data_IF_232190194051
#
_entry.id   IF_232190194051
#
_cell.length_a   1.000
_cell.length_b   1.000
_cell.length_c   1.000
_cell.angle_alpha   90.00
_cell.angle_beta   90.00
_cell.angle_gamma   90.00
#
_symmetry.space_group_name_H-M   'P 1'
#
loop_
_entity.id
_entity.type
_entity.pdbx_description
1 polymer ?
#
# COMPACT_ATOMS: atom_id res chain seq x y z
N UNK A 1 -14.59 6.14 -9.37
CA UNK A 1 -13.47 6.57 -10.14
C UNK A 1 -13.97 6.83 -11.15
N UNK A 2 -13.10 7.39 -12.44
CA UNK A 2 -12.86 7.17 -14.27
C UNK A 2 -12.24 5.57 -14.14
N UNK A 3 -12.24 5.14 -15.26
CA UNK A 3 -11.08 4.19 -15.44
C UNK A 3 -9.78 4.53 -15.45
N UNK A 4 -9.14 5.93 -16.32
CA UNK A 4 -8.60 6.33 -16.18
C UNK A 4 -7.55 7.25 -14.84
N UNK A 5 -8.52 6.80 -13.87
CA UNK A 5 -8.31 6.96 -12.54
C UNK A 5 -7.25 5.82 -12.10
N UNK A 6 -7.75 4.49 -12.58
CA UNK A 6 -7.07 3.13 -12.61
C UNK A 6 -5.77 3.61 -12.81
N UNK A 7 -4.86 4.26 -13.68
CA UNK A 7 -3.40 4.30 -14.57
C UNK A 7 -3.27 5.79 -13.88
N UNK A 8 -3.07 6.22 -12.83
CA UNK A 8 -2.03 7.45 -12.39
C UNK A 8 -1.17 7.89 -12.76
N UNK A 9 -0.49 7.58 -13.04
CA UNK A 9 0.97 7.87 -14.13
C UNK A 9 0.86 6.93 -15.54
N UNK A 10 -0.27 6.93 -15.94
CA UNK A 10 -0.36 6.06 -17.57
C UNK A 10 0.28 4.47 -17.30
N UNK A 11 0.91 3.90 -16.78
CA UNK A 11 1.69 2.96 -16.45
C UNK A 11 1.24 1.85 -18.00
N UNK A 12 1.03 1.52 -18.69
CA UNK A 12 1.41 0.80 -19.50
C UNK A 12 1.48 -1.12 -19.32
N UNK A 13 0.64 -2.07 -18.82
CA UNK A 13 1.22 -3.23 -18.85
C UNK A 13 1.53 -3.50 -20.26
N UNK A 14 2.70 -4.52 -20.63
CA UNK A 14 2.10 -5.10 -22.00
C UNK A 14 1.05 -5.88 -21.94
N UNK A 15 0.84 -5.87 -23.37
CA UNK A 15 -0.56 -6.30 -23.61
C UNK A 15 -0.91 -7.67 -23.53
N UNK A 16 -0.03 -8.41 -23.64
CA UNK A 16 -0.06 -9.91 -23.11
C UNK A 16 -0.39 -9.82 -21.81
N UNK A 17 0.20 -9.44 -21.06
CA UNK A 17 -0.10 -9.59 -19.89
C UNK A 17 -1.44 -9.29 -18.91
N UNK A 18 -1.54 -8.14 -19.30
CA UNK A 18 -3.27 -7.61 -19.05
C UNK A 18 -3.83 -8.26 -19.79
N UNK A 19 -4.35 -8.92 -20.99
CA UNK A 19 -5.75 -9.74 -21.16
C UNK A 19 -4.99 -10.75 -20.68
N UNK A 20 -4.28 -11.53 -20.54
CA UNK A 20 -4.01 -12.95 -19.92
C UNK A 20 -4.13 -12.88 -18.09
N UNK A 21 -3.79 -11.89 -17.79
CA UNK A 21 -3.70 -11.75 -16.21
C UNK A 21 -5.46 -11.42 -15.89
N UNK A 22 -6.31 -10.38 -16.35
CA UNK A 22 -7.90 -10.56 -16.53
C UNK A 22 -8.73 -11.23 -16.91
N UNK A 23 -8.15 -11.92 -17.91
CA UNK A 23 -9.44 -13.02 -18.71
C UNK A 23 -9.15 -14.39 -17.35
N UNK A 24 -8.00 -14.92 -17.56
CA UNK A 24 -7.83 -15.63 -16.38
C UNK A 24 -8.08 -15.06 -14.93
N UNK A 25 -7.75 -14.43 -14.10
CA UNK A 25 -8.32 -13.61 -13.15
C UNK A 25 -9.82 -13.81 -13.05
N UNK A 26 -10.84 -13.22 -14.03
CA UNK A 26 -12.34 -13.46 -13.98
C UNK A 26 -12.70 -14.69 -14.27
N UNK A 27 -12.07 -15.89 -15.41
CA UNK A 27 -12.64 -16.84 -15.56
C UNK A 27 -12.16 -17.74 -14.13
N UNK A 28 -11.55 -17.50 -13.56
CA UNK A 28 -10.85 -18.55 -12.82
C UNK A 28 -12.16 -18.15 -10.96
N UNK A 29 -12.77 -17.00 -11.24
CA UNK A 29 -13.98 -16.75 -10.46
C UNK A 29 -15.09 -17.38 -10.66
N UNK A 30 -15.62 -18.33 -12.17
CA UNK A 30 -16.52 -19.21 -12.30
C UNK A 30 -16.39 -20.37 -12.34
N UNK A 31 -15.41 -20.95 -12.05
CA UNK A 31 -14.64 -22.06 -12.03
C UNK A 31 -13.90 -22.61 -10.30
N UNK A 32 -13.99 -21.76 -9.22
CA UNK A 32 -14.12 -22.02 -8.63
C UNK A 32 -15.21 -22.44 -7.09
N UNK A 33 -15.11 -23.28 -6.35
CA UNK A 33 -16.24 -23.38 -5.48
C UNK A 33 -16.65 -22.07 -4.38
N UNK A 34 -15.56 -21.65 -4.35
CA UNK A 34 -15.46 -20.50 -3.17
C UNK A 34 -14.25 -19.60 -3.16
N UNK A 35 -14.30 -18.55 -2.26
CA UNK A 35 -13.24 -17.73 -2.75
C UNK A 35 -12.73 -17.01 -1.11
N UNK A 36 -11.64 -17.04 -1.11
CA UNK A 36 -11.13 -16.42 0.61
C UNK A 36 -10.27 -15.33 -0.16
N UNK A 37 -10.74 -14.28 0.65
CA UNK A 37 -10.17 -12.80 0.23
C UNK A 37 -9.41 -12.14 1.52
N UNK A 38 -8.03 -11.43 1.31
CA UNK A 38 -7.72 -11.09 2.21
C UNK A 38 -8.13 -9.61 2.56
N UNK A 39 -9.13 -9.38 2.12
CA UNK A 39 -9.75 -8.01 2.83
C UNK A 39 -10.57 -7.96 4.25
N UNK A 40 -10.72 -7.19 4.85
CA UNK A 40 -10.90 -7.42 6.26
C UNK A 40 -12.67 -6.93 6.29
N UNK A 41 -13.69 -7.53 6.73
CA UNK A 41 -14.51 -7.56 6.74
C UNK A 41 -14.75 -5.84 7.92
N UNK A 42 -14.64 -6.08 8.66
CA UNK A 42 -15.33 -5.15 9.77
C UNK A 42 -14.40 -3.27 9.22
N UNK A 43 -13.43 -3.79 8.16
CA UNK A 43 -13.03 -2.43 7.68
C UNK A 43 -13.89 -2.10 6.15
N UNK A 44 -14.75 -2.99 5.73
CA UNK A 44 -15.21 -3.17 4.55
C UNK A 44 -16.32 -3.41 4.15
N UNK A 45 -17.34 -2.93 5.14
CA UNK A 45 -18.81 -3.81 5.51
C UNK A 45 -19.66 -3.92 4.14
N UNK A 46 -19.72 -2.70 4.09
CA UNK A 46 -20.42 -2.59 2.76
C UNK A 46 -20.32 -3.42 1.31
N UNK A 47 -18.89 -3.05 0.81
CA UNK A 47 -18.41 -3.83 -0.07
C UNK A 47 -18.20 -5.80 0.22
N UNK A 48 -18.00 -6.18 1.55
CA UNK A 48 -18.01 -7.56 2.05
C UNK A 48 -19.64 -8.01 1.62
N UNK A 49 -20.62 -7.02 2.16
CA UNK A 49 -22.06 -7.69 2.33
C UNK A 49 -22.55 -7.80 0.42
N UNK A 50 -21.56 -6.93 -0.57
CA UNK A 50 -22.10 -7.05 -1.98
C UNK A 50 -21.44 -7.78 -2.26
N UNK A 51 -19.99 -8.00 -2.01
CA UNK A 51 -19.45 -9.80 -2.44
C UNK A 51 -19.89 -10.86 -2.24
N UNK A 52 -20.15 -10.72 -0.66
CA UNK A 52 -20.96 -12.04 -0.42
C UNK A 52 -22.32 -12.21 -1.31
N UNK A 53 -23.21 -11.21 -0.94
CA UNK A 53 -24.53 -11.60 -1.90
C UNK A 53 -24.50 -11.37 -3.41
N UNK A 54 -23.23 -11.16 -4.16
CA UNK A 54 -23.28 -11.38 -5.64
C UNK A 54 -22.63 -12.59 -5.33
N UNK A 55 -21.49 -13.28 -4.64
CA UNK A 55 -21.15 -14.93 -4.89
C UNK A 55 -21.81 -15.84 -4.24
N UNK A 56 -23.29 -15.42 -3.52
CA UNK A 56 -24.15 -16.28 -3.03
C UNK A 56 -25.16 -16.54 -4.18
N UNK A 57 -25.33 -15.57 -5.14
CA UNK A 57 -26.01 -15.30 -6.40
C UNK A 57 -25.75 -16.40 -7.68
N UNK A 58 -24.16 -17.05 -6.99
CA UNK A 58 -23.74 -17.95 -7.59
C UNK A 58 -23.68 -19.29 -6.99
N UNK A 59 -23.79 -19.84 -6.05
CA UNK A 59 -23.87 -20.67 -5.16
C UNK A 59 -22.27 -21.40 -4.94
N UNK A 60 -21.73 -19.88 -4.85
CA UNK A 60 -20.03 -19.69 -4.40
C UNK A 60 -19.85 -19.14 -2.75
N UNK A 61 -19.41 -19.79 -1.85
CA UNK A 61 -18.83 -19.10 -0.72
C UNK A 61 -17.49 -18.13 -0.42
N UNK A 62 -17.77 -16.97 0.40
CA UNK A 62 -16.49 -16.03 0.11
C UNK A 62 -16.40 -16.07 2.04
N UNK A 63 -15.02 -16.17 2.02
CA UNK A 63 -14.65 -15.77 3.41
C UNK A 63 -13.67 -14.90 3.98
N UNK A 64 -13.10 -14.18 4.70
CA UNK A 64 -13.10 -12.92 5.30
C UNK A 64 -11.50 -13.41 5.87
N UNK A 65 -10.20 -12.86 4.99
CA UNK A 65 -9.29 -13.67 5.93
C UNK A 65 -7.92 -12.51 6.89
N UNK A 66 -8.22 -11.92 6.28
CA UNK A 66 -7.48 -9.88 6.80
C UNK A 66 -7.51 -9.81 8.45
N UNK A 67 -6.70 -9.61 8.91
CA UNK A 67 -4.93 -9.12 8.14
C UNK A 67 -4.54 -10.59 8.06
N UNK A 68 -3.79 -10.88 7.23
CA UNK A 68 -2.84 -12.19 7.17
C UNK A 68 -1.28 -11.20 7.11
N UNK A 69 -0.78 -11.07 8.05
CA UNK A 69 0.17 -10.43 8.61
C UNK A 69 1.32 -11.90 9.25
N UNK A 70 2.40 -12.11 8.27
CA UNK A 70 3.13 -12.49 9.40
C UNK A 70 3.38 -12.83 10.53
N UNK A 71 2.79 -13.61 11.43
CA UNK A 71 3.44 -13.68 12.76
C UNK A 71 5.11 -13.13 13.33
N UNK A 72 5.88 -13.52 12.70
CA UNK A 72 6.97 -12.60 12.48
C UNK A 72 7.45 -12.62 11.17
N UNK A 73 7.84 -11.12 11.17
CA UNK A 73 9.12 -10.78 10.27
C UNK A 73 10.02 -10.85 10.96
N UNK A 74 11.14 -11.57 9.91
CA UNK A 74 12.55 -12.02 10.31
C UNK A 74 13.21 -10.07 10.41
N UNK A 75 13.61 -10.17 11.58
CA UNK A 75 14.13 -8.52 12.02
C UNK A 75 15.22 -8.59 11.05
N UNK A 76 15.58 -7.49 10.09
CA UNK A 76 17.39 -7.99 9.45
C UNK A 76 18.00 -8.48 10.51
N UNK A 77 18.95 -8.99 9.48
CA UNK A 77 20.12 -9.70 10.46
C UNK A 77 21.03 -8.46 11.01
N UNK A 78 21.76 -8.26 12.30
CA UNK A 78 22.34 -7.01 12.36
C UNK A 78 23.65 -6.87 11.30
N UNK A 79 24.14 -8.69 10.80
CA UNK A 79 24.88 -8.44 9.46
C UNK A 79 24.58 -7.94 8.52
N UNK A 80 23.19 -7.39 8.13
CA UNK A 80 23.01 -6.43 7.08
C UNK A 80 23.42 -5.06 7.39
N UNK A 81 25.10 -4.53 6.67
CA UNK A 81 25.79 -3.51 7.26
C UNK A 81 24.20 -2.05 7.01
N UNK A 82 23.47 -2.45 6.15
CA UNK A 82 22.80 -1.53 5.25
C UNK A 82 21.53 -1.18 6.49
N UNK A 83 21.31 -2.33 6.89
CA UNK A 83 20.22 -1.82 8.02
C UNK A 83 20.41 -1.72 9.26
N UNK A 84 21.42 -1.56 9.82
CA UNK A 84 22.42 -1.18 10.71
C UNK A 84 22.26 0.39 10.40
N UNK A 85 23.05 0.24 9.25
CA UNK A 85 23.22 1.72 8.99
C UNK A 85 21.82 2.65 9.23
N UNK A 86 20.79 2.16 8.77
CA UNK A 86 19.63 2.44 9.16
C UNK A 86 18.85 3.04 10.45
N UNK A 87 19.37 1.73 11.00
CA UNK A 87 18.81 2.25 12.63
C UNK A 87 19.48 2.99 13.47
N UNK A 88 21.15 3.20 13.23
CA UNK A 88 22.04 4.47 13.79
C UNK A 88 21.23 5.69 13.59
N UNK A 89 20.89 5.69 12.04
CA UNK A 89 20.89 7.21 11.26
C UNK A 89 19.19 7.03 12.05
N UNK A 90 18.43 6.40 12.74
CA UNK A 90 17.02 6.81 12.93
C UNK A 90 17.09 7.03 14.10
N UNK A 91 18.36 6.65 15.27
CA UNK A 91 18.74 6.73 16.79
C UNK A 91 19.26 7.93 16.45
N UNK A 92 20.07 8.43 15.79
CA UNK A 92 20.40 9.93 15.66
C UNK A 92 18.90 10.42 15.26
N UNK A 93 18.81 11.02 14.49
CA UNK A 93 17.28 11.84 14.22
C UNK A 93 16.52 11.75 15.67
N UNK A 94 16.06 10.75 15.83
CA UNK A 94 15.22 10.12 17.33
C UNK A 94 15.81 11.33 18.31
N UNK A 95 17.49 11.41 18.35
CA UNK A 95 17.99 12.56 19.43
C UNK A 95 17.84 13.95 19.24
N UNK A 96 18.28 13.95 17.90
CA UNK A 96 18.34 15.55 17.38
C UNK A 96 16.75 15.97 17.36
N UNK A 97 15.79 15.64 16.87
CA UNK A 97 14.91 16.13 16.28
C UNK A 97 13.50 15.63 16.97
N UNK A 98 13.58 14.69 17.94
CA UNK A 98 12.69 13.37 18.43
C UNK A 98 11.87 12.81 17.73
N UNK A 99 10.64 12.08 18.62
CA UNK A 99 9.84 11.26 17.58
C UNK A 99 9.11 11.75 16.16
N UNK A 100 8.92 10.75 15.35
CA UNK A 100 8.26 11.77 14.29
C UNK A 100 8.41 12.32 13.29
N UNK A 101 10.29 12.54 13.36
CA UNK A 101 10.97 13.49 12.49
C UNK A 101 11.49 12.77 11.16
N UNK A 102 11.21 11.47 10.86
CA UNK A 102 11.94 10.78 9.67
C UNK A 102 11.01 10.58 8.81
N UNK A 103 11.10 10.57 7.64
CA UNK A 103 10.56 9.90 6.49
C UNK A 103 10.36 8.39 6.01
N UNK A 104 10.01 7.82 5.65
CA UNK A 104 10.13 6.20 5.04
C UNK A 104 9.47 6.20 3.69
N UNK A 105 10.14 6.77 2.72
CA UNK A 105 10.11 6.48 1.40
C UNK A 105 9.84 4.70 0.74
N UNK A 106 9.08 4.33 0.12
CA UNK A 106 8.86 2.83 -0.60
C UNK A 106 8.34 3.20 -1.35
N UNK A 107 8.68 3.00 -2.56
CA UNK A 107 7.59 2.40 -3.90
C UNK A 107 7.40 0.91 -4.25
N UNK A 108 7.75 0.19 -3.25
CA UNK A 108 7.52 -2.10 -3.09
C UNK A 108 8.62 -2.40 -4.48
N UNK A 109 8.55 -3.64 -4.24
CA UNK A 109 9.38 -4.20 -5.46
C UNK A 109 8.93 -3.75 -6.83
N UNK A 110 7.60 -4.21 -6.94
CA UNK A 110 7.08 -4.37 -8.12
C UNK A 110 7.37 -3.44 -9.23
N UNK A 111 7.11 -1.99 -8.69
CA UNK A 111 6.78 -0.36 -9.72
C UNK A 111 7.54 0.54 -8.64
N UNK A 112 7.84 1.63 -10.24
CA UNK A 112 8.51 2.60 -9.66
C UNK A 112 8.04 3.92 -10.55
N UNK A 113 8.09 5.17 -9.63
CA UNK A 113 7.44 6.04 -10.33
C UNK A 113 7.89 6.35 -11.41
N UNK A 114 7.22 6.64 -12.65
CA UNK A 114 6.99 6.75 -14.27
C UNK A 114 7.87 7.88 -14.60
N UNK A 115 7.54 9.06 -13.74
CA UNK A 115 7.68 10.32 -14.22
C UNK A 115 9.72 10.47 -13.13
N UNK A 116 10.70 10.50 -13.63
CA UNK A 116 11.82 11.17 -12.31
C UNK A 116 11.92 12.31 -12.36
N UNK A 117 11.43 12.96 -13.05
CA UNK A 117 11.81 14.51 -12.78
C UNK A 117 10.50 14.95 -11.82
N UNK A 118 9.77 14.62 -11.68
CA UNK A 118 8.72 14.56 -10.34
C UNK A 118 9.47 13.84 -9.36
N UNK A 119 9.67 12.38 -9.50
CA UNK A 119 10.27 12.07 -7.96
C UNK A 119 11.49 12.61 -7.58
N UNK A 120 12.27 13.39 -8.45
CA UNK A 120 13.32 13.96 -8.04
C UNK A 120 13.39 15.45 -7.32
N UNK A 121 12.06 16.28 -7.69
CA UNK A 121 11.31 16.99 -7.06
C UNK A 121 11.49 17.00 -5.96
N UNK A 122 10.46 16.12 -5.66
CA UNK A 122 10.18 15.61 -4.26
C UNK A 122 10.68 15.59 -2.91
N UNK A 123 12.21 14.93 -3.74
CA UNK A 123 13.55 14.19 -2.65
C UNK A 123 14.12 15.45 -2.83
N UNK A 124 14.17 16.42 -3.79
CA UNK A 124 14.97 17.90 -3.40
C UNK A 124 14.39 18.90 -2.31
N UNK A 125 13.03 18.34 -2.53
CA UNK A 125 11.88 19.27 -1.74
C UNK A 125 12.53 18.76 -0.35
N UNK A 126 12.52 17.09 0.18
CA UNK A 126 12.82 17.03 1.25
C UNK A 126 13.93 17.53 1.74
N UNK A 127 15.00 17.18 1.18
CA UNK A 127 16.31 18.30 1.13
C UNK A 127 16.20 19.37 2.20
N UNK A 128 15.45 20.32 0.48
CA UNK A 128 15.76 21.87 1.08
C UNK A 128 15.26 22.21 2.39
N UNK A 129 14.09 21.36 2.66
CA UNK A 129 13.02 21.61 3.73
C UNK A 129 13.88 20.71 5.26
N UNK A 130 15.26 20.27 5.35
CA UNK A 130 15.76 19.47 6.15
C UNK A 130 15.25 18.36 6.93
N UNK A 131 14.05 17.74 6.29
CA UNK A 131 13.46 16.59 6.91
C UNK A 131 14.19 15.41 6.43
N UNK A 132 14.88 14.70 7.52
CA UNK A 132 15.34 13.80 7.68
C UNK A 132 14.53 12.40 6.51
N UNK A 133 15.37 11.58 5.58
CA UNK A 133 14.66 10.54 5.36
C UNK A 133 15.62 9.27 4.91
N UNK A 134 14.43 8.41 4.52
CA UNK A 134 15.36 6.99 4.49
C UNK A 134 13.93 6.40 3.07
N UNK A 135 15.20 6.49 2.14
CA UNK A 135 14.78 6.19 0.61
C UNK A 135 14.75 4.02 0.93
N UNK A 136 14.05 3.15 0.40
CA UNK A 136 13.96 1.71 0.37
C UNK A 136 14.51 1.90 -1.59
N UNK A 137 15.35 0.71 -1.90
CA UNK A 137 15.19 0.80 -3.64
C UNK A 137 15.34 -0.47 -3.60
N UNK A 138 13.49 -1.20 -3.70
CA UNK A 138 13.55 -2.53 -4.13
C UNK A 138 12.96 -3.16 -5.52
N UNK A 139 12.81 -1.59 -6.21
CA UNK A 139 12.50 -2.04 -7.43
C UNK A 139 13.37 -2.25 -8.60
N UNK A 140 14.06 -3.45 -9.29
CA UNK A 140 14.61 -3.43 -10.14
C UNK A 140 14.54 -2.72 -11.03
N UNK A 141 13.26 -1.69 -11.33
CA UNK A 141 12.80 -0.65 -12.59
C UNK A 141 13.55 0.99 -11.73
N UNK A 142 14.22 0.97 -11.02
CA UNK A 142 14.31 1.88 -10.36
C UNK A 142 15.24 2.86 -10.89
N UNK A 143 15.39 3.81 -11.61
CA UNK A 143 16.52 4.98 -12.16
C UNK A 143 16.48 6.59 -11.22
N UNK A 144 17.32 6.56 -11.10
CA UNK A 144 17.54 7.55 -10.52
C UNK A 144 19.04 8.29 -11.11
N UNK A 145 18.51 10.20 -11.25
CA UNK A 145 19.88 10.84 -11.73
C UNK A 145 21.19 10.65 -11.08
N UNK A 146 22.47 10.55 -11.53
CA UNK A 146 23.68 10.39 -11.05
C UNK A 146 23.63 11.50 -9.54
N UNK A 147 22.83 12.81 -9.79
CA UNK A 147 22.99 13.93 -9.22
C UNK A 147 22.22 13.42 -8.14
N UNK A 148 21.32 12.61 -7.51
CA UNK A 148 20.04 11.65 -6.92
C UNK A 148 20.88 10.84 -5.84
N UNK A 149 22.17 10.99 -6.28
CA UNK A 149 23.02 10.08 -5.16
C UNK A 149 23.12 10.41 -4.03
N UNK A 150 21.99 9.43 -2.81
CA UNK A 150 21.64 9.16 -1.99
C UNK A 150 22.88 9.50 -0.85
N UNK A 151 24.04 10.50 -0.28
CA UNK A 151 25.45 10.39 0.15
C UNK A 151 25.07 11.74 1.16
N UNK A 152 24.50 11.40 1.92
CA UNK A 152 24.60 12.80 3.06
C UNK A 152 23.96 12.35 4.34
N UNK A 153 24.62 13.06 5.42
CA UNK A 153 24.31 12.92 6.77
C UNK A 153 22.73 13.09 6.96
N UNK A 154 22.11 13.77 6.12
CA UNK A 154 20.68 14.03 6.51
C UNK A 154 19.68 13.16 5.53
N UNK A 155 20.18 12.43 4.96
CA UNK A 155 18.94 11.72 3.99
C UNK A 155 19.96 10.36 3.93
N UNK A 156 19.06 8.91 3.81
CA UNK A 156 19.78 7.70 3.62
C UNK A 156 19.08 6.61 2.38
N UNK A 157 19.65 6.18 1.70
CA UNK A 157 19.08 5.12 0.78
C UNK A 157 19.82 3.78 1.20
N UNK A 158 18.58 3.00 1.63
CA UNK A 158 18.77 1.80 1.85
C UNK A 158 18.42 0.45 0.89
N UNK A 159 19.69 0.43 0.47
CA UNK A 159 19.24 -1.00 -0.61
C UNK A 159 18.41 -2.74 0.14
N UNK A 160 17.47 -2.31 0.24
CA UNK A 160 16.81 -3.79 0.93
C UNK A 160 15.14 -3.28 0.74
N UNK A 161 14.70 -4.84 1.47
CA UNK A 161 13.16 -5.00 1.94
C UNK A 161 13.26 -4.01 3.19
N UNK A 162 12.95 -2.76 3.11
CA UNK A 162 12.24 -2.53 4.64
C UNK A 162 10.88 -3.32 3.99
N UNK A 163 9.86 -3.50 4.43
CA UNK A 163 8.65 -3.79 4.86
C UNK A 163 7.96 -2.94 5.31
N UNK A 164 7.27 -1.69 4.73
CA UNK A 164 6.58 -1.00 6.01
C UNK A 164 5.46 -1.99 6.29
N UNK A 165 5.73 -2.04 7.48
CA UNK A 165 5.02 -3.20 8.73
C UNK A 165 3.89 -2.41 8.82
N UNK A 166 2.79 -2.70 8.13
CA UNK A 166 1.19 -2.21 8.92
C UNK A 166 1.31 -3.46 9.98
N UNK A 167 1.93 -4.24 10.14
CA UNK A 167 1.48 -4.88 11.37
C UNK A 167 2.33 -5.26 12.65
N UNK A 168 3.40 -4.49 12.73
CA UNK A 168 4.25 -5.06 13.84
C UNK A 168 4.60 -3.12 14.23
N UNK A 169 4.96 -2.48 13.60
CA UNK A 169 5.16 -1.12 14.14
C UNK A 169 4.34 -0.73 15.14
N UNK A 170 4.62 -0.46 16.61
CA UNK A 170 3.88 -0.48 17.39
C UNK A 170 3.26 1.31 17.64
N UNK A 171 4.05 1.90 16.28
CA UNK A 171 3.77 3.10 15.81
C UNK A 171 3.12 3.67 15.32
N UNK A 172 1.58 4.49 14.98
CA UNK A 172 0.93 5.00 14.15
C UNK A 172 1.74 5.16 12.89
N UNK A 173 1.79 5.17 11.97
CA UNK A 173 2.57 5.95 10.74
C UNK A 173 1.25 6.30 10.02
N UNK A 174 0.83 7.66 9.66
CA UNK A 174 0.59 7.77 8.54
C UNK A 174 0.94 7.72 7.29
N UNK A 175 0.18 7.09 6.05
CA UNK A 175 1.03 7.39 4.81
C UNK A 175 0.70 8.73 3.98
N UNK A 176 1.87 9.22 3.05
CA UNK A 176 1.92 9.87 1.75
C UNK A 176 1.75 8.72 0.99
N UNK A 177 0.55 8.65 0.11
CA UNK A 177 0.77 7.62 -1.32
C UNK A 177 0.75 8.44 -2.63
N UNK A 178 1.78 7.99 -2.83
CA UNK A 178 1.84 7.98 -4.41
C UNK A 178 1.18 6.44 -5.40
N UNK A 179 0.30 6.88 -5.95
CA UNK A 179 -0.50 5.37 -6.84
C UNK A 179 0.64 5.84 -8.00
N UNK A 180 0.74 4.44 -8.45
CA UNK A 180 1.52 4.23 -9.94
C UNK A 180 0.50 3.20 -10.25
N UNK A 181 -0.51 1.96 -10.77
CA UNK A 181 -1.05 1.30 -11.39
C UNK A 181 -1.70 0.37 -10.29
N UNK A 182 -2.67 -0.37 -11.56
CA UNK A 182 -3.33 -1.05 -10.86
C UNK A 182 -4.62 -0.72 -9.44
N UNK A 183 -4.36 -1.21 -8.19
CA UNK A 183 -5.63 -1.13 -7.44
C UNK A 183 -5.08 0.05 -6.37
N UNK A 184 -4.07 0.78 -6.77
CA UNK A 184 -3.24 1.61 -5.92
C UNK A 184 -3.86 3.08 -6.06
N UNK A 185 -5.19 3.05 -6.51
CA UNK A 185 -5.56 4.65 -6.94
C UNK A 185 -6.46 3.71 -5.93
N UNK A 186 -7.54 2.99 -6.32
CA UNK A 186 -8.54 2.67 -5.60
C UNK A 186 -8.23 2.81 -3.76
N UNK A 187 -7.39 1.96 -3.51
CA UNK A 187 -6.70 1.69 -2.38
C UNK A 187 -6.21 3.39 -1.51
N UNK A 188 -5.37 4.40 -2.46
CA UNK A 188 -5.66 5.41 -1.78
C UNK A 188 -6.71 6.11 -1.57
N UNK A 189 -7.80 6.27 -2.41
CA UNK A 189 -9.10 6.85 -2.02
C UNK A 189 -10.20 6.65 -0.83
N UNK A 190 -9.77 4.65 -0.73
CA UNK A 190 -10.45 4.78 0.02
C UNK A 190 -9.87 4.71 1.36
N UNK A 191 -8.03 5.13 1.53
CA UNK A 191 -7.71 5.36 2.71
C UNK A 191 -7.25 6.74 2.88
N UNK A 192 -7.87 7.28 2.15
CA UNK A 192 -7.78 9.20 2.09
C UNK A 192 -9.07 9.44 2.66
N UNK A 193 -10.18 9.28 1.58
CA UNK A 193 -11.51 9.99 2.03
C UNK A 193 -12.48 9.21 2.51
N UNK A 194 -12.41 7.43 2.69
CA UNK A 194 -13.11 6.64 3.65
C UNK A 194 -13.11 6.82 5.22
N UNK A 195 -11.37 6.56 5.13
CA UNK A 195 -10.92 6.14 6.60
C UNK A 195 -10.33 7.59 6.91
N UNK A 196 -9.74 8.41 6.00
CA UNK A 196 -9.25 10.02 6.65
C UNK A 196 -7.83 9.32 7.66
N UNK A 197 -6.82 8.33 6.64
CA UNK A 197 -5.65 7.93 7.56
C UNK A 197 -4.58 8.61 7.04
N UNK A 198 -4.70 9.04 5.79
CA UNK A 198 -3.40 8.90 4.71
C UNK A 198 -3.72 10.04 3.89
N UNK A 199 -2.86 10.56 3.34
CA UNK A 199 -2.68 11.66 2.41
C UNK A 199 -2.94 11.15 1.01
N UNK A 200 -3.12 11.83 -0.25
CA UNK A 200 -2.84 11.27 -1.38
C UNK A 200 -1.92 12.45 -2.54
N UNK A 201 -0.97 12.22 -3.56
CA UNK A 201 -0.39 12.90 -3.78
C UNK A 201 -1.07 13.03 -5.45
N UNK A 202 -1.60 14.11 -5.79
CA UNK A 202 -2.31 14.05 -7.02
C UNK A 202 -1.91 14.72 -8.18
N UNK A 203 -0.61 15.66 -7.79
CA UNK A 203 0.17 16.53 -9.09
C UNK A 203 1.39 15.69 -9.50
N UNK A 204 1.66 14.19 -8.92
CA UNK A 204 2.65 13.53 -9.49
C UNK A 204 1.28 12.63 -10.39
N UNK A 205 0.42 12.38 -10.42
CA UNK A 205 0.28 12.14 -11.63
C UNK A 205 0.43 12.05 -13.31
N UNK A 206 0.28 11.57 -14.10
CA UNK A 206 0.65 11.58 -15.61
C UNK A 206 0.15 10.97 -16.53
N UNK A 207 -0.10 11.17 -18.00
CA UNK A 207 -0.36 10.85 -19.26
C UNK A 207 -1.78 10.34 -18.62
N UNK A 208 -2.55 9.47 -19.08
CA UNK A 208 -3.87 9.34 -18.91
C UNK A 208 -4.23 9.35 -17.59
N UNK A 209 -3.37 9.04 -16.80
CA UNK A 209 -4.27 9.33 -15.65
C UNK A 209 -4.27 11.13 -14.47
N UNK A 210 -3.60 11.94 -15.51
CA UNK A 210 -3.58 13.17 -15.33
C UNK A 210 -4.73 14.21 -15.55
N UNK A 211 -5.78 12.94 -16.21
CA UNK A 211 -7.79 13.72 -16.14
C UNK A 211 -8.63 14.28 -15.33
N UNK A 212 -9.11 14.79 -15.25
CA UNK A 212 -10.40 15.42 -14.27
C UNK A 212 -10.56 14.30 -13.47
N UNK A 213 -10.40 14.55 -11.89
CA UNK A 213 -10.60 13.09 -10.67
C UNK A 213 -12.18 13.55 -10.72
N UNK A 214 -12.93 12.19 -10.79
CA UNK A 214 -14.61 12.18 -10.39
C UNK A 214 -14.98 13.04 -9.38
N UNK A 215 -14.12 12.89 -8.24
CA UNK A 215 -14.40 13.26 -7.09
C UNK A 215 -14.73 14.92 -7.20
N UNK A 216 -13.59 15.34 -7.34
CA UNK A 216 -13.07 17.01 -7.37
C UNK A 216 -13.57 17.34 -8.87
N UNK A 217 -13.87 16.86 -9.93
CA UNK A 217 -14.26 17.64 -11.24
C UNK A 217 -12.14 18.02 -12.02
N UNK A 218 -11.13 18.57 -10.75
CA UNK A 218 -10.03 18.79 -10.93
C UNK A 218 -9.08 18.01 -11.87
N UNK A 219 -8.49 18.40 -12.79
CA UNK A 219 -7.34 17.99 -13.46
C UNK A 219 -6.09 18.12 -12.57
N UNK A 220 -4.72 17.53 -12.29
CA UNK A 220 -3.18 17.87 -11.77
C UNK A 220 -3.10 19.10 -12.68
N UNK A 221 -2.24 19.69 -12.42
CA UNK A 221 -1.61 20.62 -13.22
C UNK A 221 -0.76 20.04 -13.77
N UNK A 222 0.16 19.06 -12.78
CA UNK A 222 1.06 18.33 -13.59
C UNK A 222 2.72 18.67 -13.40
N UNK A 223 2.48 20.33 -13.19
CA UNK A 223 3.93 20.41 -12.73
C UNK A 223 4.91 20.54 -12.17
N UNK A 224 5.99 20.21 -12.03
CA UNK A 224 7.38 20.61 -10.99
C UNK A 224 6.46 21.53 -9.75
N UNK A 225 6.77 22.26 -10.12
CA UNK A 225 6.46 23.38 -8.72
C UNK A 225 4.69 22.61 -8.31
N UNK A 226 4.26 22.48 -8.85
CA UNK A 226 2.83 21.80 -8.55
C UNK A 226 3.09 20.34 -7.43
N UNK A 227 4.07 19.47 -8.11
CA UNK A 227 4.55 18.33 -6.92
C UNK A 227 5.01 19.00 -5.82
N UNK A 228 6.14 20.10 -5.92
CA UNK A 228 6.58 20.74 -4.80
C UNK A 228 5.62 21.57 -3.56
N UNK A 229 4.86 22.39 -4.36
CA UNK A 229 3.68 23.22 -3.46
C UNK A 229 2.75 21.66 -2.89
N UNK A 230 2.04 20.64 -3.44
CA UNK A 230 1.67 19.61 -3.22
C UNK A 230 1.76 19.15 -1.90
N UNK A 231 3.42 18.82 -2.43
CA UNK A 231 4.05 17.92 -1.02
C UNK A 231 4.39 18.81 0.07
N UNK A 232 4.86 20.35 -0.23
CA UNK A 232 5.08 20.95 0.86
C UNK A 232 3.74 20.80 1.12
N UNK A 233 2.84 20.62 1.12
CA UNK A 233 1.34 21.14 1.97
C UNK A 233 1.20 19.99 3.13
N UNK A 234 1.06 19.25 1.84
CA UNK A 234 1.04 17.85 2.40
C UNK A 234 1.41 17.48 3.84
N UNK A 235 2.98 17.83 3.82
CA UNK A 235 4.14 17.65 4.90
C UNK A 235 3.63 18.50 5.91
N UNK A 236 3.63 19.91 5.82
CA UNK A 236 2.59 20.56 6.91
C UNK A 236 1.31 20.29 7.37
N UNK A 237 0.46 19.48 6.74
CA UNK A 237 -0.70 19.08 7.29
C UNK A 237 0.04 17.47 8.37
N UNK A 238 0.81 16.68 7.42
CA UNK A 238 1.07 15.56 8.37
C UNK A 238 2.05 15.77 9.53
N UNK A 239 2.46 16.95 9.88
CA UNK A 239 3.49 16.88 11.15
C UNK A 239 2.78 18.25 11.77
N UNK A 240 1.48 18.75 11.58
CA UNK A 240 0.31 19.42 12.70
C UNK A 240 -0.71 18.66 12.83
N UNK A 241 -1.50 19.21 13.47
CA UNK A 241 -2.69 18.88 14.37
C UNK A 241 -3.65 17.54 13.39
N UNK A 242 -3.56 17.63 12.15
CA UNK A 242 -4.14 16.51 10.95
C UNK A 242 -3.15 15.27 11.00
N UNK A 243 -2.28 15.31 11.44
CA UNK A 243 -0.94 14.08 11.30
C UNK A 243 -1.71 13.49 12.65
N UNK A 244 -2.18 14.04 13.48
CA UNK A 244 -1.90 13.74 14.66
C UNK A 244 -3.63 12.91 14.93
N UNK A 245 -4.87 13.56 14.54
CA UNK A 245 -5.84 13.05 14.17
C UNK A 245 -5.87 12.02 13.31
N UNK A 246 -5.24 11.99 12.17
CA UNK A 246 -5.14 10.30 11.06
C UNK A 246 -4.25 9.25 11.65
N UNK A 247 -3.36 9.76 12.64
CA UNK A 247 -2.37 8.65 13.81
C UNK A 247 -3.73 8.08 14.81
N UNK A 248 -4.70 8.80 15.38
CA UNK A 248 -5.49 8.60 16.18
C UNK A 248 -6.55 7.28 15.53
N UNK A 249 -6.92 8.09 14.07
CA UNK A 249 -7.76 7.16 13.57
C UNK A 249 -7.19 6.09 12.87
N UNK A 250 -5.84 6.02 12.82
CA UNK A 250 -5.06 4.74 12.54
C UNK A 250 -4.69 3.79 13.57
N UNK A 251 -4.88 4.29 14.66
CA UNK A 251 -4.92 3.63 16.23
C UNK A 251 -6.49 2.58 16.01
N UNK A 252 -7.93 3.53 15.89
CA UNK A 252 -8.90 2.67 15.37
C UNK A 252 -8.72 1.48 14.49
N UNK A 253 -8.53 1.82 13.17
CA UNK A 253 -8.39 0.56 12.09
C UNK A 253 -7.12 -0.84 12.67
N UNK A 254 -6.28 -0.30 13.31
CA UNK A 254 -5.73 -1.11 13.63
C UNK A 254 -5.87 -1.64 15.07
N UNK A 255 -6.76 -1.22 15.75
CA UNK A 255 -7.37 -2.27 16.95
C UNK A 255 -8.21 -2.75 16.11
N UNK A 256 -8.84 -2.32 15.21
CA UNK A 256 -10.25 -3.70 14.64
C UNK A 256 -9.39 -4.92 13.83
N UNK A 257 -8.15 -4.76 13.10
CA UNK A 257 -7.28 -5.78 12.45
C UNK A 257 -6.93 -6.58 13.72
N UNK A 258 -6.22 -6.20 14.63
CA UNK A 258 -6.26 -7.12 15.86
C UNK A 258 -7.22 -7.62 16.55
N UNK A 259 -8.08 -7.29 16.86
CA UNK A 259 -9.02 -7.64 17.50
C UNK A 259 -10.47 -8.74 16.71
N UNK A 260 -10.00 -8.54 15.32
CA UNK A 260 -10.50 -9.64 14.20
C UNK A 260 -10.06 -11.13 14.25
N UNK A 261 -8.33 -10.97 15.04
CA UNK A 261 -7.68 -12.44 15.32
C UNK A 261 -7.72 -12.33 16.34
N UNK A 262 -8.93 -12.27 17.23
CA UNK A 262 -8.85 -12.52 18.24
C UNK A 262 -9.56 -13.92 18.92
N UNK A 263 -9.55 -14.30 20.18
CA UNK A 263 -10.34 -15.79 19.82
C UNK A 263 -11.55 -15.72 19.52
N UNK A 264 -12.75 -14.39 19.37
CA UNK A 264 -13.80 -14.97 19.07
C UNK A 264 -13.99 -13.42 18.03
N UNK A 265 -12.46 -13.34 16.90
CA UNK A 265 -12.46 -12.48 16.12
C UNK A 265 -13.00 -12.97 14.90
N UNK A 266 -13.77 -12.01 14.09
CA UNK A 266 -14.21 -11.83 12.74
C UNK A 266 -13.24 -13.18 11.54
N UNK A 267 -12.10 -12.62 11.16
CA UNK A 267 -11.47 -13.05 10.45
C UNK A 267 -10.86 -14.52 10.75
N UNK A 268 -10.73 -15.19 11.99
CA UNK A 268 -10.33 -16.20 12.87
C UNK A 268 -11.76 -17.02 12.93
N UNK A 269 -13.12 -16.52 12.43
CA UNK A 269 -14.20 -17.75 12.64
C UNK A 269 -14.51 -17.68 11.38
N UNK A 270 -14.27 -16.96 10.28
CA UNK A 270 -14.51 -17.08 8.89
C UNK A 270 -13.46 -18.19 7.94
N UNK A 271 -12.09 -17.63 8.60
CA UNK A 271 -11.17 -19.40 8.15
C UNK A 271 -11.01 -20.35 9.16
N UNK A 272 -11.90 -20.79 10.15
CA UNK A 272 -11.78 -21.58 10.53
C UNK A 272 -13.56 -22.36 9.71
N UNK A 273 -14.19 -21.62 9.34
CA UNK A 273 -15.84 -22.07 8.57
C UNK A 273 -14.91 -22.37 7.26
N UNK A 274 -14.07 -21.88 7.01
CA UNK A 274 -13.48 -22.02 5.30
C UNK A 274 -12.34 -23.61 5.47
N UNK A 275 -11.76 -23.70 6.34
CA UNK A 275 -11.08 -24.89 7.05
C UNK A 275 -12.11 -25.88 7.18
N UNK A 276 -13.53 -26.01 8.30
CA UNK A 276 -14.15 -27.49 7.95
C UNK A 276 -14.70 -27.24 6.80
N UNK A 277 -15.32 -25.97 5.98
CA UNK A 277 -15.76 -26.51 4.98
C UNK A 277 -14.93 -27.01 3.62
N UNK A 278 -13.76 -26.55 3.45
CA UNK A 278 -12.57 -27.43 2.69
C UNK A 278 -12.41 -28.74 3.47
N UNK A 279 -11.99 -28.70 4.80
CA UNK A 279 -12.05 -30.43 5.34
C UNK A 279 -13.33 -31.46 5.17
N UNK A 280 -14.53 -30.95 4.93
CA UNK A 280 -15.40 -31.69 4.23
C UNK A 280 -15.80 -31.73 3.08
N UNK A 281 -14.72 -31.49 2.27
CA UNK A 281 -15.25 -32.04 1.12
C UNK A 281 -14.76 -33.22 0.42
N UNK A 282 -14.80 -34.26 -0.18
CA UNK A 282 -14.46 -35.16 -0.64
C UNK A 282 -12.71 -35.13 -1.33
N UNK A 283 -12.14 -35.87 -0.70
CA UNK A 283 -10.54 -35.80 -1.16
C UNK A 283 -10.38 -36.02 -2.45
N UNK A 284 -11.38 -36.64 -3.55
CA UNK A 284 -11.19 -36.53 -4.88
C UNK A 284 -11.39 -34.91 -5.39
N UNK A 285 -12.36 -34.13 -4.53
CA UNK A 285 -12.79 -32.85 -5.03
C UNK A 285 -10.93 -31.84 -5.02
N UNK A 286 -10.51 -32.04 -3.70
CA UNK A 286 -9.30 -31.15 -3.17
C UNK A 286 -8.04 -31.79 -3.99
N UNK A 287 -8.00 -32.79 -4.44
CA UNK A 287 -6.88 -33.64 -4.98
C UNK A 287 -7.04 -34.54 -6.23
N UNK A 288 -7.91 -33.93 -7.21
CA UNK A 288 -8.18 -34.66 -8.54
C UNK A 288 -7.35 -35.24 -8.85
N UNK A 289 -7.23 -36.86 -9.28
CA UNK A 289 -6.34 -37.23 -9.99
C UNK A 289 -6.09 -37.13 -10.79
N UNK A 290 -4.70 -36.72 -11.91
CA UNK A 290 -4.32 -36.50 -12.81
C UNK A 290 -4.86 -37.45 -14.02
N UNK A 291 -5.56 -36.96 -14.55
CA UNK A 291 -6.12 -37.92 -15.77
C UNK A 291 -5.10 -38.20 -16.58
N UNK A 292 -4.23 -39.21 -16.52
CA UNK A 292 -3.20 -39.43 -17.43
C UNK A 292 -3.95 -39.60 -18.93
#
# INVERSE_FOLDING_TARGET
MYDYELEPQGFRPPKQLLLRSMIKSVGALDWTDGLITVDALDCHREAAEAYTTFFAGRNQRMYFARPLIAARHPLPSLEDAQATEALIFMDKQLKERGERSVIYASFRSLFWPQDPAKLNTALDHLTESGIPFIMSRPSPAAKLSERGSCRGSEYKCVFGKLAPTTGHSRSPIPMILWPITVHQSTNAVYLTDVLDIADELIEVRTGVGAGPRRRTGKAPFGTLDAVREELRNVLASAFNQDGVEKRQKLLIVRKSLEDAWSEKGTARQEVADFLDHVMALPASTLFPAQAS
#
